data_IF_746294489461
#
_entry.id   IF_746294489461
#
_cell.length_a   1.000
_cell.length_b   1.000
_cell.length_c   1.000
_cell.angle_alpha   90.00
_cell.angle_beta   90.00
_cell.angle_gamma   90.00
#
_symmetry.space_group_name_H-M   'P 1'
#
loop_
_entity.id
_entity.type
_entity.pdbx_description
1 polymer ?
#
# COMPACT_ATOMS: atom_id res chain seq x y z
N UNK A 1 -10.24 -27.13 -39.07
CA UNK A 1 -10.63 -26.76 -38.16
C UNK A 1 -11.68 -25.46 -38.07
N UNK A 2 -12.87 -25.62 -37.67
CA UNK A 2 -13.19 -24.10 -37.74
C UNK A 2 -13.06 -22.79 -36.15
N UNK A 3 -13.07 -21.70 -36.51
CA UNK A 3 -12.92 -21.32 -35.36
C UNK A 3 -14.76 -21.43 -35.17
N UNK A 4 -14.99 -21.64 -33.73
CA UNK A 4 -16.16 -21.90 -32.96
C UNK A 4 -16.51 -20.62 -32.38
N UNK A 5 -17.43 -19.84 -32.31
CA UNK A 5 -17.82 -18.61 -32.58
C UNK A 5 -19.67 -18.66 -31.97
N UNK A 6 -19.71 -18.22 -30.31
CA UNK A 6 -20.94 -18.21 -29.99
C UNK A 6 -21.28 -16.51 -29.81
N UNK A 7 -22.75 -16.60 -30.62
CA UNK A 7 -23.06 -15.02 -30.13
C UNK A 7 -23.67 -14.71 -28.73
N UNK A 8 -23.42 -13.40 -28.58
CA UNK A 8 -23.51 -13.18 -27.14
C UNK A 8 -25.02 -12.22 -27.29
N UNK A 9 -25.31 -12.13 -25.94
CA UNK A 9 -27.26 -11.90 -25.83
C UNK A 9 -27.00 -10.51 -26.76
N UNK A 10 -26.08 -9.61 -27.32
CA UNK A 10 -26.76 -9.06 -28.01
C UNK A 10 -26.01 -9.11 -29.64
N UNK A 11 -27.08 -9.09 -30.59
CA UNK A 11 -26.09 -10.21 -31.57
C UNK A 11 -25.39 -9.03 -32.42
N UNK A 12 -24.93 -8.06 -32.23
CA UNK A 12 -24.26 -7.42 -33.05
C UNK A 12 -22.52 -7.98 -32.60
N UNK A 13 -22.73 -8.59 -31.21
CA UNK A 13 -21.27 -9.16 -30.52
C UNK A 13 -21.08 -10.33 -30.95
N UNK A 14 -19.87 -10.59 -31.55
CA UNK A 14 -19.96 -12.54 -31.27
C UNK A 14 -18.71 -12.91 -30.41
N UNK A 15 -18.87 -13.73 -29.29
CA UNK A 15 -17.62 -14.38 -28.85
C UNK A 15 -16.73 -15.78 -29.28
N UNK A 16 -15.14 -15.44 -29.56
CA UNK A 16 -14.68 -16.61 -29.81
C UNK A 16 -14.89 -17.01 -28.49
N UNK A 17 -14.95 -18.59 -28.96
CA UNK A 17 -15.01 -19.79 -27.87
C UNK A 17 -13.62 -19.54 -27.20
N UNK A 18 -12.53 -19.55 -28.12
CA UNK A 18 -11.33 -19.84 -27.74
C UNK A 18 -10.66 -18.99 -27.58
N UNK A 19 -11.09 -17.76 -27.43
CA UNK A 19 -10.97 -15.91 -26.86
C UNK A 19 -10.44 -16.19 -25.76
N UNK A 20 -8.21 -16.22 -26.09
CA UNK A 20 -7.43 -15.85 -25.05
C UNK A 20 -7.55 -14.40 -24.34
N UNK A 21 -8.54 -13.87 -25.42
CA UNK A 21 -8.73 -12.22 -24.76
C UNK A 21 -9.05 -12.23 -23.74
N UNK A 22 -10.33 -12.65 -23.14
CA UNK A 22 -10.88 -12.82 -21.92
C UNK A 22 -10.18 -13.45 -20.73
N UNK A 23 -9.64 -14.57 -20.98
CA UNK A 23 -8.64 -15.13 -20.20
C UNK A 23 -7.58 -14.31 -19.94
N UNK A 24 -6.78 -13.75 -21.06
CA UNK A 24 -5.67 -12.54 -20.82
C UNK A 24 -6.17 -11.39 -19.77
N UNK A 25 -7.40 -11.17 -20.33
CA UNK A 25 -7.89 -9.72 -19.32
C UNK A 25 -8.32 -10.05 -17.49
N UNK A 26 -8.85 -11.50 -17.62
CA UNK A 26 -8.79 -12.06 -16.05
C UNK A 26 -7.83 -12.29 -15.52
N UNK A 27 -6.42 -12.80 -16.15
CA UNK A 27 -5.21 -12.93 -15.46
C UNK A 27 -4.53 -11.70 -15.27
N UNK A 28 -4.73 -10.60 -16.37
CA UNK A 28 -4.10 -9.33 -15.86
C UNK A 28 -4.89 -8.47 -15.04
N UNK A 29 -6.01 -8.58 -14.68
CA UNK A 29 -6.91 -8.13 -13.49
C UNK A 29 -6.63 -8.69 -12.23
N UNK A 30 -6.23 -10.27 -12.12
CA UNK A 30 -5.96 -10.68 -10.96
C UNK A 30 -4.60 -10.68 -10.65
N UNK A 31 -3.77 -10.39 -11.72
CA UNK A 31 -2.14 -9.80 -11.67
C UNK A 31 -1.95 -8.51 -10.36
N UNK A 32 -2.66 -7.75 -11.35
CA UNK A 32 -2.84 -5.99 -10.67
C UNK A 32 -3.28 -6.18 -9.27
N UNK A 33 -4.55 -6.71 -9.31
CA UNK A 33 -4.69 -6.38 -7.82
C UNK A 33 -4.17 -7.45 -6.73
N UNK A 34 -3.42 -8.33 -6.98
CA UNK A 34 -2.07 -9.13 -6.69
C UNK A 34 -1.27 -8.17 -6.05
N UNK A 35 -0.86 -7.10 -7.05
CA UNK A 35 0.77 -6.18 -6.84
C UNK A 35 -0.03 -4.77 -6.22
N UNK A 36 -0.94 -4.26 -6.25
CA UNK A 36 -1.55 -3.40 -5.75
C UNK A 36 -2.55 -3.83 -4.09
N UNK A 37 -2.37 -4.97 -3.45
CA UNK A 37 -2.46 -5.56 -2.40
C UNK A 37 -0.94 -5.93 -1.96
N UNK A 38 -0.13 -5.96 -2.61
CA UNK A 38 1.36 -5.91 -1.81
C UNK A 38 1.80 -4.94 -1.64
N UNK A 39 1.22 -3.60 -2.57
CA UNK A 39 1.77 -2.06 -2.56
C UNK A 39 1.35 -1.76 -1.51
N UNK A 40 0.00 -1.85 -1.24
CA UNK A 40 0.02 -1.15 -0.01
C UNK A 40 -0.42 -1.97 1.56
N UNK A 41 0.48 -3.32 0.89
CA UNK A 41 0.90 -3.82 2.34
C UNK A 41 1.95 -3.78 3.06
N UNK A 42 2.99 -3.35 1.94
CA UNK A 42 4.22 -2.30 2.12
C UNK A 42 4.27 -1.19 2.68
N UNK A 43 3.11 -0.16 1.68
CA UNK A 43 2.59 0.72 2.52
C UNK A 43 2.78 1.18 3.80
N UNK A 44 2.00 0.19 4.34
CA UNK A 44 1.27 0.08 5.23
C UNK A 44 2.42 -0.01 6.62
N UNK A 45 3.50 -1.25 6.28
CA UNK A 45 4.51 -1.74 7.38
C UNK A 45 5.77 -0.32 7.15
N UNK A 46 5.84 0.21 5.59
CA UNK A 46 6.25 1.29 6.10
C UNK A 46 5.97 2.62 6.87
N UNK A 47 5.03 2.82 7.09
CA UNK A 47 4.77 3.88 7.70
C UNK A 47 4.53 3.34 9.60
N UNK A 48 4.23 2.38 9.31
CA UNK A 48 4.50 1.79 11.18
C UNK A 48 5.67 1.64 11.36
N UNK A 49 6.85 1.14 10.79
CA UNK A 49 8.22 1.83 10.94
C UNK A 49 8.31 3.19 10.84
N UNK A 50 7.78 3.71 9.95
CA UNK A 50 7.91 5.79 10.62
C UNK A 50 7.28 6.02 11.97
N UNK A 51 6.12 4.92 11.80
CA UNK A 51 5.48 6.19 13.67
C UNK A 51 6.33 5.46 14.29
N UNK A 52 7.28 4.15 14.83
CA UNK A 52 7.72 4.08 15.84
C UNK A 52 8.98 4.67 16.19
N UNK A 53 9.54 5.10 15.22
CA UNK A 53 10.85 5.96 14.70
C UNK A 53 10.28 7.52 15.20
N UNK A 54 9.30 7.86 14.68
CA UNK A 54 8.57 9.47 15.44
C UNK A 54 8.43 9.38 17.05
N UNK A 55 7.94 7.95 17.35
CA UNK A 55 7.63 7.82 19.15
C UNK A 55 9.06 7.85 19.57
N UNK A 56 9.94 7.50 19.20
CA UNK A 56 11.05 7.07 19.89
C UNK A 56 12.17 8.90 19.65
N UNK A 57 11.91 9.40 18.91
CA UNK A 57 12.54 10.57 18.34
C UNK A 57 11.36 11.44 19.49
N UNK A 58 10.23 11.22 20.11
CA UNK A 58 9.25 12.24 20.48
C UNK A 58 9.84 12.11 22.22
N UNK A 59 10.42 10.72 22.22
CA UNK A 59 11.21 10.74 23.51
C UNK A 59 12.37 10.96 23.96
N UNK A 60 12.71 11.15 22.99
CA UNK A 60 14.28 11.61 22.83
C UNK A 60 14.09 13.30 23.41
N UNK A 61 13.08 13.82 22.49
CA UNK A 61 12.81 15.65 22.72
C UNK A 61 12.28 15.95 24.45
N UNK A 62 12.00 15.08 24.72
CA UNK A 62 11.12 14.89 25.88
C UNK A 62 12.05 14.93 27.27
N UNK A 63 12.90 14.37 26.74
CA UNK A 63 14.34 14.16 27.82
C UNK A 63 14.79 15.15 27.59
N UNK A 64 15.47 15.48 26.10
CA UNK A 64 16.36 17.15 26.07
C UNK A 64 15.09 18.39 26.89
N UNK A 65 13.88 18.38 26.77
CA UNK A 65 13.33 19.06 27.62
C UNK A 65 13.80 19.19 28.96
N UNK A 66 13.43 18.33 29.40
CA UNK A 66 13.52 17.67 30.90
C UNK A 66 15.13 18.33 31.25
N UNK A 67 16.34 17.46 30.94
CA UNK A 67 17.36 18.38 31.17
C UNK A 67 17.27 20.10 31.28
N UNK A 68 16.49 20.53 29.76
CA UNK A 68 17.18 21.82 29.98
C UNK A 68 16.72 22.41 31.18
N UNK A 69 14.95 22.15 31.50
CA UNK A 69 14.76 22.53 32.53
C UNK A 69 15.76 22.30 33.85
N UNK A 70 15.95 21.23 34.51
CA UNK A 70 16.84 20.66 35.34
C UNK A 70 18.18 21.87 35.22
N UNK A 71 18.56 22.13 34.11
CA UNK A 71 19.88 23.34 33.83
C UNK A 71 19.06 24.27 34.41
N UNK A 72 17.88 24.98 33.66
CA UNK A 72 17.02 26.08 34.14
C UNK A 72 17.45 26.94 35.90
N UNK A 73 16.81 25.43 36.66
CA UNK A 73 16.57 25.50 38.06
C UNK A 73 18.05 25.60 38.73
N UNK A 74 19.39 24.76 37.97
CA UNK A 74 20.51 24.75 38.65
C UNK A 74 21.44 26.71 38.65
N UNK A 75 20.86 27.06 37.50
CA UNK A 75 21.20 28.78 37.30
C UNK A 75 20.23 29.64 37.78
N UNK A 76 19.17 29.21 38.20
CA UNK A 76 17.91 30.45 39.49
C UNK A 76 18.46 29.88 40.42
N UNK A 77 19.19 28.87 40.96
CA UNK A 77 19.05 28.22 42.46
C UNK A 77 20.55 28.98 43.05
N UNK A 78 21.47 29.75 42.01
CA UNK A 78 22.25 30.31 42.57
C UNK A 78 22.36 31.74 42.56
#
# INVERSE_FOLDING_TARGET
MGILHVQTEDPRFVRDIHSKALLSTDYEALQRHRSEKLYFQKQQNDINILRSQVDELTQVREEILEIRGLLVEIINTK
#
